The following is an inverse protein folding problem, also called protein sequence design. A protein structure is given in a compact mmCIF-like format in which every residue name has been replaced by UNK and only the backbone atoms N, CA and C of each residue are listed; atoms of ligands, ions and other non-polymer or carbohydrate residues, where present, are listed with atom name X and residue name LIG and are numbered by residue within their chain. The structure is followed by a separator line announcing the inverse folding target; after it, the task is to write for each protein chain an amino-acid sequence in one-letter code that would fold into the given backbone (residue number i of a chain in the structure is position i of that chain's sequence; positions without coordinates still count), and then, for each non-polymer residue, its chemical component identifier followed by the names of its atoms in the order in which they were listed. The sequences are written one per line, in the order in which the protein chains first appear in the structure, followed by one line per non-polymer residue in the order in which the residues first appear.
data_IF_674875413244
#
_entry.id   IF_674875413244
#
_cell.length_a   1.000
_cell.length_b   1.000
_cell.length_c   1.000
_cell.angle_alpha   90.00
_cell.angle_beta   90.00
_cell.angle_gamma   90.00
#
_symmetry.space_group_name_H-M   'P 1'
#
loop_
_entity.id
_entity.type
_entity.pdbx_description
1 polymer ?
#
# COMPACT_ATOMS: atom_id res chain seq x y z
N UNK A 1 -17.99 63.41 -16.34
CA UNK A 1 -17.15 63.07 -15.49
C UNK A 1 -17.79 61.90 -14.91
N UNK A 2 -17.23 60.53 -15.74
CA UNK A 2 -17.43 59.10 -14.48
C UNK A 2 -15.98 58.08 -14.92
N UNK A 3 -15.65 58.57 -13.95
CA UNK A 3 -14.22 58.06 -13.82
C UNK A 3 -14.73 56.82 -13.54
N UNK A 4 -14.04 55.28 -14.18
CA UNK A 4 -14.54 53.92 -14.35
C UNK A 4 -13.08 53.61 -13.65
N UNK A 5 -13.36 53.48 -12.47
CA UNK A 5 -12.01 52.43 -11.34
C UNK A 5 -12.32 51.06 -11.53
N UNK A 6 -11.13 50.55 -12.38
CA UNK A 6 -11.07 49.09 -13.15
C UNK A 6 -10.35 48.48 -11.97
N UNK A 7 -11.03 47.76 -10.93
CA UNK A 7 -10.71 46.97 -9.86
C UNK A 7 -10.37 45.54 -10.71
N UNK A 8 -9.15 45.68 -10.25
CA UNK A 8 -8.22 44.38 -10.99
C UNK A 8 -7.84 43.37 -9.86
N UNK A 9 -8.78 42.37 -9.68
CA UNK A 9 -8.95 41.66 -8.84
C UNK A 9 -7.66 40.92 -8.83
N UNK A 10 -7.11 41.07 -8.47
CA UNK A 10 -5.56 39.83 -7.77
C UNK A 10 -6.41 38.80 -7.28
N UNK A 11 -6.13 37.58 -8.28
CA UNK A 11 -6.57 35.70 -8.12
C UNK A 11 -4.80 35.69 -7.26
N UNK A 12 -4.83 35.38 -5.86
CA UNK A 12 -3.65 34.83 -5.40
C UNK A 12 -3.99 33.37 -5.67
N UNK A 13 -3.23 32.86 -6.62
CA UNK A 13 -3.59 31.70 -6.50
C UNK A 13 -2.87 30.61 -5.33
N UNK A 14 -2.93 30.49 -4.32
CA UNK A 14 -2.35 29.75 -3.39
C UNK A 14 -1.40 28.47 -3.90
N UNK A 15 -0.56 28.51 -4.04
CA UNK A 15 0.33 28.03 -4.61
C UNK A 15 0.45 26.23 -3.65
N UNK A 16 0.32 25.61 -3.64
CA UNK A 16 0.39 24.33 -2.44
C UNK A 16 2.09 23.86 -2.94
N UNK A 17 2.22 23.39 -2.06
CA UNK A 17 4.13 22.80 -2.40
C UNK A 17 3.46 21.28 -3.05
N UNK A 18 4.35 21.69 -4.48
CA UNK A 18 4.06 20.45 -5.12
C UNK A 18 5.08 19.23 -4.76
N UNK A 19 4.03 17.77 -4.72
CA UNK A 19 4.21 17.04 -4.26
C UNK A 19 5.56 16.39 -4.38
N UNK A 20 5.82 15.51 -3.23
CA UNK A 20 7.02 14.94 -3.87
C UNK A 20 7.88 13.94 -4.64
N UNK A 21 8.47 13.87 -5.68
CA UNK A 21 8.68 13.12 -6.84
C UNK A 21 10.05 12.21 -6.36
N UNK A 22 9.64 10.49 -6.51
CA UNK A 22 10.64 9.54 -6.22
C UNK A 22 11.21 9.83 -8.23
N UNK A 23 10.09 9.71 -8.91
CA UNK A 23 11.13 9.74 -10.10
C UNK A 23 12.55 10.42 -10.04
N UNK A 24 12.63 11.98 -9.80
CA UNK A 24 13.48 12.91 -10.04
C UNK A 24 14.77 12.48 -8.98
N UNK A 25 14.63 12.01 -7.74
CA UNK A 25 15.15 11.18 -6.53
C UNK A 25 16.31 10.68 -7.15
N UNK A 26 15.48 9.16 -7.92
CA UNK A 26 15.82 8.17 -8.08
C UNK A 26 16.89 8.33 -9.25
N UNK A 27 16.23 9.03 -9.99
CA UNK A 27 17.40 9.23 -11.34
C UNK A 27 18.76 9.49 -11.12
N UNK A 28 18.84 10.31 -9.71
CA UNK A 28 20.20 10.59 -9.31
C UNK A 28 21.25 9.80 -9.13
N UNK A 29 20.89 8.78 -8.99
CA UNK A 29 21.11 7.61 -8.58
C UNK A 29 21.24 7.20 -6.88
N UNK A 30 20.18 8.12 -6.20
CA UNK A 30 19.73 7.47 -4.60
C UNK A 30 19.42 6.29 -4.00
N UNK A 31 19.94 5.93 -3.28
CA UNK A 31 19.24 4.65 -3.06
C UNK A 31 18.14 4.59 -1.75
N UNK A 32 17.08 3.86 -1.97
CA UNK A 32 15.95 3.66 -1.01
C UNK A 32 16.29 4.37 0.55
N UNK A 33 17.06 3.49 1.08
CA UNK A 33 17.76 4.27 2.47
C UNK A 33 18.23 5.09 2.78
N UNK A 34 19.10 5.87 1.84
CA UNK A 34 19.64 7.04 1.69
C UNK A 34 18.77 8.33 2.72
N UNK A 35 17.42 8.18 2.04
CA UNK A 35 16.05 8.68 2.18
C UNK A 35 15.56 8.23 3.75
N UNK A 36 15.15 6.78 3.38
CA UNK A 36 14.60 6.00 4.59
C UNK A 36 15.67 5.05 5.46
N UNK A 37 16.57 6.17 6.21
CA UNK A 37 17.79 5.43 7.35
C UNK A 37 17.06 4.58 7.89
N UNK A 38 16.14 4.70 8.13
CA UNK A 38 15.24 3.57 9.88
C UNK A 38 14.72 2.26 9.02
N UNK A 39 14.27 2.78 7.98
CA UNK A 39 13.40 1.39 7.25
C UNK A 39 14.26 0.05 7.23
N UNK A 40 15.57 -0.33 6.45
CA UNK A 40 16.23 -1.55 6.77
C UNK A 40 16.01 -2.40 8.21
N UNK A 41 15.85 -1.27 9.27
CA UNK A 41 16.00 -2.02 10.77
C UNK A 41 14.75 -1.96 11.33
N UNK A 42 13.44 -1.44 10.56
CA UNK A 42 12.34 -1.15 11.60
C UNK A 42 11.67 -2.64 11.51
N UNK A 43 11.20 -2.47 13.30
CA UNK A 43 10.67 -3.87 13.86
C UNK A 43 9.22 -3.82 13.82
N UNK A 44 8.70 -3.03 13.69
CA UNK A 44 7.23 -2.02 14.18
C UNK A 44 6.35 -1.41 13.15
N UNK A 45 5.17 -1.57 13.15
CA UNK A 45 4.33 -0.59 12.01
C UNK A 45 4.09 0.80 12.38
N UNK A 46 4.45 0.98 14.02
CA UNK A 46 4.29 2.21 14.49
C UNK A 46 5.67 3.07 14.12
N UNK A 47 6.64 2.59 13.56
CA UNK A 47 7.97 3.09 13.46
C UNK A 47 7.51 4.47 12.20
N UNK A 48 8.27 5.82 12.46
CA UNK A 48 8.15 6.82 10.87
C UNK A 48 9.48 6.07 10.20
N UNK A 49 9.12 6.10 8.91
CA UNK A 49 10.34 5.71 8.33
C UNK A 49 9.85 6.48 7.12
N UNK A 50 9.27 7.64 7.68
CA UNK A 50 9.81 8.76 6.49
C UNK A 50 11.05 9.62 6.96
N UNK A 51 11.63 10.03 5.62
CA UNK A 51 13.23 10.99 6.05
C UNK A 51 12.85 11.83 6.87
N UNK A 52 13.76 12.20 7.57
CA UNK A 52 13.73 13.27 8.55
C UNK A 52 14.02 14.27 7.92
N UNK A 53 14.14 15.56 8.63
CA UNK A 53 14.52 17.38 7.52
C UNK A 53 15.89 17.14 7.41
N UNK A 54 16.61 17.16 8.13
CA UNK A 54 17.98 16.97 7.75
C UNK A 54 18.46 16.11 6.92
N UNK A 55 17.63 15.03 6.08
CA UNK A 55 18.01 14.13 4.84
C UNK A 55 17.71 15.48 3.88
N UNK A 56 17.12 15.89 3.61
CA UNK A 56 16.20 16.89 2.51
C UNK A 56 17.22 18.19 2.79
N UNK A 57 18.07 18.81 3.77
CA UNK A 57 18.84 20.00 3.93
C UNK A 57 20.26 19.47 3.57
N UNK A 58 20.18 18.38 2.94
CA UNK A 58 22.05 18.28 2.43
C UNK A 58 21.73 18.52 1.01
N UNK A 59 20.68 18.98 0.57
CA UNK A 59 20.43 19.23 -1.17
C UNK A 59 19.73 21.00 -1.11
N UNK A 60 18.73 20.41 -0.23
CA UNK A 60 17.50 21.73 -0.10
C UNK A 60 17.23 22.62 0.71
N UNK A 61 17.08 24.02 0.90
CA UNK A 61 16.79 24.97 1.64
C UNK A 61 15.87 24.37 2.64
N UNK A 62 14.94 24.70 1.81
CA UNK A 62 13.49 24.05 2.69
C UNK A 62 12.98 22.97 2.29
N UNK A 63 12.29 21.94 3.00
CA UNK A 63 11.57 20.44 2.58
C UNK A 63 10.32 20.11 3.17
N UNK A 64 9.28 20.32 2.76
CA UNK A 64 8.07 20.15 3.34
C UNK A 64 7.58 18.56 3.38
N UNK A 65 7.70 17.37 4.66
CA UNK A 65 7.50 16.09 5.02
C UNK A 65 6.58 16.34 5.48
N UNK A 66 5.26 15.33 4.74
CA UNK A 66 3.55 15.13 5.40
C UNK A 66 3.66 14.07 6.43
N UNK A 67 2.96 14.16 7.19
CA UNK A 67 2.39 12.97 8.29
C UNK A 67 2.70 11.53 7.66
N UNK A 68 3.06 10.46 8.13
CA UNK A 68 2.96 9.18 7.92
C UNK A 68 1.54 8.90 7.74
N UNK A 69 1.23 7.77 6.70
CA UNK A 69 -0.23 7.62 5.84
C UNK A 69 -0.46 6.46 7.80
N UNK A 70 -1.67 6.83 8.01
CA UNK A 70 -2.12 5.24 8.63
C UNK A 70 -2.15 3.68 8.10
N UNK A 71 -1.42 3.04 9.18
CA UNK A 71 -1.71 1.73 8.49
C UNK A 71 -2.65 1.23 9.11
N UNK A 72 -3.31 -0.17 8.70
CA UNK A 72 -3.97 -1.39 9.30
C UNK A 72 -3.63 -2.70 10.09
N UNK A 73 -2.25 -2.15 9.55
CA UNK A 73 -1.51 -3.79 10.05
C UNK A 73 -1.43 -3.28 11.66
N UNK A 74 -1.56 -4.53 12.37
CA UNK A 74 -1.07 -4.77 13.57
C UNK A 74 0.69 -5.27 13.51
N UNK A 75 1.23 -5.61 12.98
CA UNK A 75 2.43 -6.06 13.10
C UNK A 75 3.18 -6.06 11.71
N UNK A 76 3.98 -5.78 11.69
CA UNK A 76 5.41 -5.80 10.53
C UNK A 76 6.69 -5.14 10.86
N UNK A 77 7.46 -6.35 9.94
CA UNK A 77 9.02 -6.11 10.51
C UNK A 77 9.60 -5.55 9.07
N UNK A 78 10.27 -4.74 8.69
CA UNK A 78 10.89 -4.61 7.21
C UNK A 78 12.05 -5.39 7.26
N UNK A 79 12.82 -5.28 8.56
CA UNK A 79 13.97 -5.85 9.06
C UNK A 79 13.68 -7.49 8.90
N UNK A 80 13.04 -8.13 9.55
CA UNK A 80 12.47 -9.94 9.01
C UNK A 80 11.92 -9.95 7.53
N UNK A 81 11.49 -9.16 7.06
CA UNK A 81 10.81 -9.16 5.55
C UNK A 81 12.55 -9.41 4.81
N UNK A 82 13.23 -8.24 4.90
CA UNK A 82 14.18 -7.58 4.53
C UNK A 82 15.77 -8.91 4.41
N UNK A 83 15.48 -9.79 5.66
CA UNK A 83 16.54 -10.25 5.31
C UNK A 83 16.05 -12.16 4.79
N UNK A 84 14.83 -11.92 4.32
CA UNK A 84 14.36 -13.19 3.57
C UNK A 84 14.52 -12.90 1.46
N UNK A 85 15.69 -11.25 2.04
CA UNK A 85 16.58 -11.27 0.53
C UNK A 85 14.91 -10.31 -0.30
N UNK A 86 15.37 -10.32 -1.36
CA UNK A 86 14.11 -10.09 -2.43
C UNK A 86 13.23 -11.23 -2.96
N UNK A 87 12.08 -10.43 -2.24
CA UNK A 87 10.56 -12.23 -2.64
C UNK A 87 9.79 -11.51 -3.77
N UNK A 88 10.30 -10.46 -4.37
CA UNK A 88 9.92 -10.19 -6.12
C UNK A 88 9.44 -11.32 -6.80
N UNK A 89 10.52 -12.58 -6.56
CA UNK A 89 10.40 -13.76 -7.55
C UNK A 89 9.22 -14.55 -7.42
N UNK A 90 8.73 -14.52 -5.75
CA UNK A 90 8.09 -15.23 -5.14
C UNK A 90 6.85 -14.71 -5.45
N UNK A 91 6.27 -13.59 -5.24
CA UNK A 91 5.20 -12.88 -5.78
C UNK A 91 5.24 -12.86 -6.95
N UNK A 92 6.16 -12.57 -7.91
CA UNK A 92 6.05 -12.85 -9.69
C UNK A 92 5.35 -14.44 -10.10
N UNK A 93 5.77 -15.76 -9.26
CA UNK A 93 5.30 -16.48 -9.24
C UNK A 93 4.20 -16.82 -8.75
N UNK A 94 3.58 -16.52 -7.91
CA UNK A 94 2.53 -16.61 -7.11
C UNK A 94 1.25 -16.20 -8.11
N UNK A 95 1.53 -14.30 -8.77
CA UNK A 95 1.05 -14.41 -9.56
C UNK A 95 0.29 -15.08 -11.40
N UNK A 96 2.01 -15.94 -11.88
CA UNK A 96 2.15 -16.26 -12.64
C UNK A 96 1.69 -17.78 -12.86
N UNK A 97 1.40 -18.62 -11.54
CA UNK A 97 0.45 -19.82 -11.20
C UNK A 97 -0.48 -19.62 -10.97
N UNK A 98 -1.46 -18.10 -10.55
CA UNK A 98 -2.73 -17.96 -10.45
C UNK A 98 -2.91 -18.08 -8.87
N UNK A 99 -1.63 -18.36 -8.01
CA UNK A 99 -2.11 -18.47 -6.62
C UNK A 99 -1.89 -17.23 -6.31
N UNK A 100 -1.96 -15.85 -6.65
CA UNK A 100 -2.17 -14.94 -5.99
C UNK A 100 -3.87 -14.53 -5.46
N UNK A 101 -3.64 -14.44 -4.85
CA UNK A 101 -5.36 -14.46 -3.92
C UNK A 101 -6.31 -13.19 -4.43
N UNK A 102 -6.30 -12.60 -5.47
CA UNK A 102 -6.64 -11.24 -6.20
C UNK A 102 -6.38 -11.04 -7.29
N UNK A 103 -7.37 -10.33 -8.24
CA UNK A 103 -6.29 -9.78 -9.34
C UNK A 103 -5.39 -9.07 -9.41
N UNK A 104 -4.15 -8.95 -9.81
CA UNK A 104 -2.91 -8.59 -9.79
C UNK A 104 -2.84 -7.37 -10.28
N UNK A 105 -3.51 -7.13 -11.16
CA UNK A 105 -3.39 -5.52 -11.89
C UNK A 105 -2.00 -5.68 -12.46
N UNK A 106 -1.45 -4.04 -12.62
CA UNK A 106 -0.37 -3.95 -12.89
C UNK A 106 0.70 -4.18 -12.04
N UNK A 107 0.87 -4.98 -11.05
CA UNK A 107 2.00 -5.60 -9.67
C UNK A 107 2.86 -6.34 -10.93
N UNK A 108 2.43 -7.00 -11.60
CA UNK A 108 3.36 -8.40 -12.56
C UNK A 108 4.67 -7.96 -13.00
N UNK A 109 3.86 -6.65 -13.90
CA UNK A 109 5.27 -5.53 -14.63
C UNK A 109 6.45 -5.35 -13.61
N UNK A 110 5.77 -4.76 -12.46
CA UNK A 110 6.94 -4.48 -11.23
C UNK A 110 7.83 -5.10 -10.35
N UNK A 111 7.66 -6.69 -10.35
CA UNK A 111 8.45 -7.64 -10.17
C UNK A 111 9.47 -8.40 -10.35
N UNK A 112 9.95 -7.65 -11.63
CA UNK A 112 11.07 -7.51 -12.56
C UNK A 112 12.48 -6.59 -11.51
N UNK A 113 12.61 -6.88 -10.30
CA UNK A 113 13.21 -5.94 -9.91
C UNK A 113 14.04 -6.48 -9.42
N UNK A 114 15.80 -6.01 -8.66
CA UNK A 114 16.66 -6.65 -7.90
C UNK A 114 16.39 -5.83 -6.75
N UNK A 115 15.67 -4.75 -6.67
CA UNK A 115 15.54 -4.13 -5.22
C UNK A 115 14.86 -5.09 -4.58
N UNK A 116 14.98 -5.15 -3.32
CA UNK A 116 13.91 -6.10 -2.59
C UNK A 116 13.02 -4.74 -1.54
N UNK A 117 13.07 -3.84 -2.10
CA UNK A 117 12.25 -2.43 -1.36
C UNK A 117 11.36 -2.60 -2.70
N UNK A 118 11.55 -2.61 -4.06
CA UNK A 118 10.64 -2.72 -5.23
C UNK A 118 9.49 -4.34 -5.13
N UNK A 119 9.88 -4.92 -4.25
CA UNK A 119 9.11 -6.16 -4.02
C UNK A 119 7.73 -5.78 -3.57
N UNK A 120 7.68 -4.97 -2.84
CA UNK A 120 6.15 -4.46 -2.05
C UNK A 120 6.15 -2.93 -2.73
N UNK A 121 7.05 -2.35 -2.80
CA UNK A 121 6.81 -0.42 -2.88
C UNK A 121 7.04 -0.14 -4.46
N UNK A 122 5.89 -0.87 -5.16
CA UNK A 122 6.06 -0.25 -6.69
C UNK A 122 5.59 0.50 -7.26
N UNK A 123 6.53 0.87 -8.84
CA UNK A 123 6.25 2.09 -9.25
C UNK A 123 6.68 3.23 -9.06
N UNK A 124 7.96 3.54 -7.59
CA UNK A 124 8.59 4.29 -7.57
C UNK A 124 9.32 5.21 -8.23
N UNK A 125 10.12 4.52 -9.31
CA UNK A 125 11.08 4.99 -10.30
C UNK A 125 10.25 5.95 -11.31
N UNK A 126 9.13 5.71 -11.46
CA UNK A 126 8.29 6.75 -12.55
C UNK A 126 6.97 7.15 -11.45
N UNK A 127 7.02 7.55 -10.30
CA UNK A 127 6.48 8.38 -9.49
C UNK A 127 6.43 9.46 -9.58
N UNK A 128 5.92 10.73 -9.70
CA UNK A 128 5.72 11.90 -9.47
C UNK A 128 5.31 12.03 -7.62
N UNK A 129 4.41 11.45 -7.44
CA UNK A 129 3.72 11.33 -6.29
C UNK A 129 3.01 10.00 -5.63
N UNK A 130 3.87 9.60 -4.61
CA UNK A 130 3.44 7.94 -4.00
C UNK A 130 1.53 8.18 -3.47
N UNK A 131 1.20 7.22 -4.45
CA UNK A 131 -0.14 6.77 -3.90
C UNK A 131 -0.15 5.49 -3.42
N UNK A 132 -1.18 4.75 -2.74
CA UNK A 132 -1.56 3.93 -2.24
C UNK A 132 -1.13 2.97 -3.20
N UNK A 133 -1.42 2.84 -4.31
CA UNK A 133 -1.17 1.70 -5.58
C UNK A 133 0.12 1.44 -5.32
N UNK A 134 1.59 2.30 -4.43
CA UNK A 134 2.63 1.97 -4.53
C UNK A 134 2.71 1.01 -3.01
N UNK A 135 2.19 1.02 -2.43
CA UNK A 135 2.09 -0.02 -0.98
C UNK A 135 1.45 -1.30 -1.19
N UNK A 136 2.58 -1.99 -0.41
CA UNK A 136 2.06 -3.40 -0.70
C UNK A 136 0.38 -3.57 -0.44
N UNK A 137 -0.39 -4.95 -1.10
CA UNK A 137 -1.59 -5.21 -1.34
C UNK A 137 -1.02 -6.28 0.20
N UNK A 138 -2.71 -6.91 0.46
CA UNK A 138 -2.73 -7.69 1.66
C UNK A 138 -2.14 -9.23 1.02
N UNK A 139 -2.37 -9.28 -0.57
CA UNK A 139 -2.61 -10.73 -1.61
C UNK A 139 -0.73 -10.84 -1.50
N UNK A 140 0.16 -9.67 -1.69
CA UNK A 140 1.30 -10.10 -1.23
C UNK A 140 1.61 -10.99 -0.09
N UNK A 141 1.15 -10.14 1.27
CA UNK A 141 0.92 -10.79 2.63
C UNK A 141 0.66 -12.43 2.31
N UNK A 142 -0.42 -12.68 1.48
CA UNK A 142 -1.02 -14.09 2.32
C UNK A 142 -0.27 -15.03 0.77
N UNK A 143 0.90 -14.85 -0.14
CA UNK A 143 1.61 -15.40 -0.82
C UNK A 143 2.53 -16.61 0.20
N UNK A 144 2.87 -15.85 1.14
CA UNK A 144 4.07 -16.80 2.47
C UNK A 144 3.07 -16.96 3.48
N UNK A 145 2.52 -15.52 3.85
CA UNK A 145 1.34 -15.85 5.40
C UNK A 145 0.06 -16.43 5.07
N UNK A 146 0.06 -17.51 4.81
CA UNK A 146 -1.00 -18.51 3.95
C UNK A 146 -2.27 -18.37 5.06
N UNK A 147 -1.96 -18.51 6.62
CA UNK A 147 -3.19 -19.08 7.64
C UNK A 147 -4.08 -17.66 8.09
N UNK A 148 -5.26 -17.95 7.54
CA UNK A 148 -6.22 -17.19 7.92
C UNK A 148 -7.51 -18.59 8.62
N UNK A 149 -7.75 -17.74 9.92
CA UNK A 149 -8.69 -18.59 10.90
C UNK A 149 -9.46 -17.41 11.16
N UNK A 150 -10.68 -17.31 10.34
CA UNK A 150 -11.49 -16.28 10.61
C UNK A 150 -12.50 -16.86 11.80
N UNK A 151 -12.80 -15.76 12.66
CA UNK A 151 -12.40 -14.71 13.18
C UNK A 151 -11.15 -14.52 14.12
N UNK A 152 -10.46 -15.65 14.15
CA UNK A 152 -9.49 -15.62 15.22
C UNK A 152 -8.58 -15.12 15.09
N UNK A 153 -7.89 -15.51 13.60
CA UNK A 153 -6.57 -14.80 13.49
C UNK A 153 -6.55 -12.88 12.82
N UNK A 154 -7.78 -12.63 12.43
CA UNK A 154 -8.05 -11.10 12.22
C UNK A 154 -6.65 -10.30 12.65
N UNK A 155 -6.47 -10.66 14.37
CA UNK A 155 -5.78 -9.62 14.91
C UNK A 155 -3.93 -9.96 14.55
N UNK A 156 -4.45 -10.51 13.89
CA UNK A 156 -2.65 -11.46 13.66
C UNK A 156 -1.89 -10.40 12.59
N UNK A 157 -2.90 -10.17 11.83
CA UNK A 157 -2.39 -9.02 10.88
C UNK A 157 -2.99 -7.74 11.07
N UNK A 158 -4.13 -7.59 11.36
CA UNK A 158 -4.82 -6.28 11.28
C UNK A 158 -5.21 -5.83 12.62
N UNK A 159 -4.59 -4.12 13.16
CA UNK A 159 -5.30 -3.78 13.89
C UNK A 159 -6.72 -4.07 14.85
N UNK A 160 -7.05 -3.98 16.07
CA UNK A 160 -8.16 -4.27 16.74
C UNK A 160 -9.09 -3.78 16.36
N UNK A 161 -9.33 -2.53 16.04
CA UNK A 161 -10.44 -1.71 15.99
C UNK A 161 -10.37 -1.69 14.32
N UNK A 162 -9.98 -1.67 12.96
CA UNK A 162 -9.67 -2.13 11.65
C UNK A 162 -11.47 -2.23 11.39
N UNK A 163 -11.93 -1.42 10.46
CA UNK A 163 -13.22 -2.01 10.07
C UNK A 163 -13.04 -2.99 9.10
N UNK A 164 -13.17 -4.33 9.70
CA UNK A 164 -12.79 -5.68 8.31
C UNK A 164 -14.20 -5.81 7.47
N UNK A 165 -15.23 -6.16 8.08
CA UNK A 165 -16.16 -6.17 7.58
C UNK A 165 -16.33 -5.48 6.54
N UNK A 166 -16.32 -6.57 5.44
CA UNK A 166 -16.62 -5.40 3.47
C UNK A 166 -17.93 -4.93 3.46
N UNK A 167 -18.23 -4.10 2.86
CA UNK A 167 -19.13 -3.27 2.72
C UNK A 167 -20.50 -3.82 2.26
N UNK A 168 -19.87 -4.87 1.81
CA UNK A 168 -20.98 -5.88 1.21
C UNK A 168 -21.62 -7.33 1.84
N UNK A 169 -21.44 -7.25 3.27
CA UNK A 169 -22.04 -8.11 4.13
C UNK A 169 -23.23 -7.27 4.98
N UNK A 170 -24.23 -6.78 4.14
CA UNK A 170 -24.93 -6.47 4.08
C UNK A 170 -26.13 -7.12 5.41
N UNK A 171 -27.39 -6.78 5.14
CA UNK A 171 -27.86 -7.42 6.28
C UNK A 171 -28.97 -8.74 5.54
N UNK A 172 -28.75 -9.70 5.60
CA UNK A 172 -29.42 -11.30 5.03
C UNK A 172 -28.39 -11.78 4.16
N UNK A 173 -27.20 -11.36 3.73
CA UNK A 173 -26.13 -11.44 3.16
C UNK A 173 -25.80 -13.53 3.07
N UNK A 174 -25.64 -13.80 4.32
CA UNK A 174 -26.00 -15.18 4.39
C UNK A 174 -26.96 -16.05 3.85
N UNK A 175 -28.08 -15.33 3.13
CA UNK A 175 -29.34 -16.06 2.66
C UNK A 175 -29.28 -15.31 0.92
N UNK A 176 -28.55 -14.09 0.69
CA UNK A 176 -28.62 -13.43 -0.68
C UNK A 176 -26.74 -13.67 -1.49
N UNK A 177 -25.93 -14.05 -0.66
CA UNK A 177 -24.78 -14.16 -1.36
C UNK A 177 -24.53 -15.16 -2.46
N UNK A 178 -25.17 -16.53 -2.13
CA UNK A 178 -25.45 -17.80 -2.96
C UNK A 178 -26.36 -17.21 -4.04
N UNK A 179 -27.41 -16.56 -4.16
CA UNK A 179 -28.35 -16.29 -4.76
C UNK A 179 -28.01 -15.70 -6.36
N UNK A 180 -26.92 -14.99 -6.94
CA UNK A 180 -26.23 -14.48 -7.58
C UNK A 180 -26.94 -13.30 -7.90
N UNK A 181 -27.92 -12.82 -7.03
CA UNK A 181 -28.32 -11.20 -7.34
C UNK A 181 -27.41 -10.05 -6.34
N UNK A 182 -26.18 -10.55 -5.71
CA UNK A 182 -25.40 -9.80 -5.65
C UNK A 182 -24.40 -9.05 -6.31
N UNK A 183 -24.10 -10.15 -7.09
CA UNK A 183 -23.19 -9.96 -8.25
C UNK A 183 -21.77 -9.33 -7.72
N UNK A 184 -21.39 -10.54 -6.98
CA UNK A 184 -20.19 -10.38 -6.13
C UNK A 184 -18.93 -11.58 -7.02
N UNK A 185 -18.32 -10.76 -6.58
CA UNK A 185 -16.65 -11.04 -7.05
C UNK A 185 -16.22 -12.30 -6.16
N UNK A 186 -16.40 -13.26 -6.38
CA UNK A 186 -16.07 -14.51 -5.24
C UNK A 186 -14.64 -14.56 -5.23
N UNK A 187 -13.98 -13.96 -6.06
CA UNK A 187 -12.46 -14.54 -6.21
C UNK A 187 -11.81 -13.17 -4.61
N UNK A 188 -12.08 -12.58 -4.46
CA UNK A 188 -12.42 -11.46 -3.56
C UNK A 188 -12.44 -12.03 -1.79
N UNK A 189 -12.96 -13.08 -1.80
CA UNK A 189 -13.55 -13.45 -0.70
C UNK A 189 -12.37 -14.63 -0.09
N UNK A 190 -11.13 -14.54 -0.80
CA UNK A 190 -10.01 -15.44 -0.54
C UNK A 190 -9.55 -14.97 0.46
N UNK A 191 -9.25 -13.66 0.25
CA UNK A 191 -8.70 -13.01 0.96
C UNK A 191 -8.79 -12.87 2.62
N UNK A 192 -9.92 -12.84 3.28
CA UNK A 192 -10.50 -13.07 4.18
C UNK A 192 -10.61 -14.22 5.03
N UNK A 193 -11.24 -15.16 3.88
CA UNK A 193 -11.72 -16.35 4.65
C UNK A 193 -10.72 -17.58 4.00
N UNK A 194 -9.52 -17.23 3.19
CA UNK A 194 -8.95 -18.10 2.68
C UNK A 194 -9.28 -19.11 1.34
N UNK A 195 -8.50 -20.09 0.69
CA UNK A 195 -8.49 -20.75 -0.17
C UNK A 195 -9.49 -22.03 -0.26
N UNK A 196 -9.18 -22.54 0.76
CA UNK A 196 -9.97 -24.07 1.52
C UNK A 196 -11.57 -23.53 2.07
N UNK A 197 -11.74 -22.22 1.90
CA UNK A 197 -13.08 -21.77 2.19
C UNK A 197 -14.51 -21.75 1.31
N UNK A 198 -14.87 -23.57 1.91
CA UNK A 198 -15.97 -24.15 1.10
C UNK A 198 -17.80 -23.26 1.87
N UNK A 199 -18.52 -23.86 0.97
CA UNK A 199 -19.89 -23.17 1.03
C UNK A 199 -20.24 -23.63 2.85
N UNK A 200 -19.92 -24.75 3.35
CA UNK A 200 -19.72 -25.55 4.30
C UNK A 200 -18.98 -24.56 5.95
N UNK A 201 -18.09 -23.33 5.14
CA UNK A 201 -17.53 -22.97 6.30
C UNK A 201 -18.13 -21.46 7.04
N UNK A 202 -19.47 -21.35 6.21
CA UNK A 202 -20.74 -20.46 6.86
C UNK A 202 -21.79 -20.94 7.56
N UNK A 203 -21.90 -22.14 7.10
CA UNK A 203 -23.27 -23.30 7.48
C UNK A 203 -22.82 -24.15 8.08
#
# INVERSE_FOLDING_TARGET
MKRLVLVVFAWGAAWGAAPFSHRIHLQQNLECVQCHTAAARSTKVEDNLLPDRQVCRGCHEEAAIPAPPSTRLSKFSHSLHLRMGNVAPFLASAIDHQDYLQPPGDIRPHLNTRNPCQACHRGLEESDQVTRAALPQMADCLVCHTQIEAPFSCEDCHAKDAPLKPANHVPRFMNDHSTGKLNLDKTTCALCHGRAFTCMGCH
#
